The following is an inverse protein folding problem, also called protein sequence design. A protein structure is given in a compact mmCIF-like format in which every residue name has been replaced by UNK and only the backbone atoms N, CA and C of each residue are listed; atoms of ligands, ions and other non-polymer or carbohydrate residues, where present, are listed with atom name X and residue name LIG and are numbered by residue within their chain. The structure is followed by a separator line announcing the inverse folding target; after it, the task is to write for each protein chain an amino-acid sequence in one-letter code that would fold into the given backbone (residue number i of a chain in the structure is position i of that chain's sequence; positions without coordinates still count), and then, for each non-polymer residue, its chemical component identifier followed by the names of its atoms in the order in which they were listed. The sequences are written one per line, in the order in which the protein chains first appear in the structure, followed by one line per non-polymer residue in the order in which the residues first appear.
data_IF_821779176450
#
_entry.id   IF_821779176450
#
_cell.length_a   1.000
_cell.length_b   1.000
_cell.length_c   1.000
_cell.angle_alpha   90.00
_cell.angle_beta   90.00
_cell.angle_gamma   90.00
#
_symmetry.space_group_name_H-M   'P 1'
#
loop_
_entity.id
_entity.type
_entity.pdbx_description
1 polymer ?
#
# COMPACT_ATOMS: atom_id res chain seq x y z
N UNK A 1 -23.18 -10.45 -3.20
CA UNK A 1 -24.13 -11.61 -2.34
C UNK A 1 -22.28 -11.93 -1.63
N UNK A 2 -21.50 -12.51 -0.64
CA UNK A 2 -20.39 -12.77 -0.42
C UNK A 2 -19.08 -11.95 0.52
N UNK A 3 -19.41 -11.25 1.19
CA UNK A 3 -18.03 -10.23 1.90
C UNK A 3 -17.39 -10.87 2.50
N UNK A 4 -16.20 -11.52 1.61
CA UNK A 4 -14.85 -11.80 2.54
C UNK A 4 -14.52 -11.81 4.04
N UNK A 5 -14.09 -13.29 4.20
CA UNK A 5 -13.50 -12.92 5.21
C UNK A 5 -11.98 -12.79 5.46
N UNK A 6 -11.77 -11.84 6.37
CA UNK A 6 -10.36 -10.99 6.31
C UNK A 6 -9.22 -11.94 7.66
N UNK A 7 -8.47 -12.33 7.70
CA UNK A 7 -7.53 -12.75 8.70
C UNK A 7 -6.00 -11.73 8.25
N UNK A 8 -5.94 -11.38 9.19
CA UNK A 8 -4.77 -10.22 9.87
C UNK A 8 -3.82 -11.38 10.31
N UNK A 9 -2.48 -11.63 9.92
CA UNK A 9 -1.34 -12.28 11.06
C UNK A 9 -0.08 -11.17 10.34
N UNK A 10 0.79 -11.71 11.74
CA UNK A 10 1.88 -11.10 11.30
C UNK A 10 3.14 -12.67 10.81
N UNK A 11 3.96 -12.56 10.19
CA UNK A 11 4.90 -13.71 9.81
C UNK A 11 5.82 -13.74 10.89
N UNK A 12 6.18 -11.78 10.80
CA UNK A 12 7.05 -11.91 12.53
C UNK A 12 6.64 -12.06 13.85
N UNK A 13 7.77 -12.83 14.19
CA UNK A 13 6.89 -13.67 15.51
C UNK A 13 8.05 -12.56 16.65
N UNK A 14 8.79 -11.79 16.32
CA UNK A 14 9.76 -10.67 17.31
C UNK A 14 9.87 -9.40 16.69
N UNK A 15 9.24 -8.34 17.42
CA UNK A 15 9.24 -6.85 17.12
C UNK A 15 7.92 -6.37 16.68
N UNK A 16 6.98 -7.31 16.20
CA UNK A 16 5.38 -6.74 15.91
C UNK A 16 4.49 -7.47 15.87
N UNK A 17 3.37 -6.85 17.12
CA UNK A 17 2.42 -7.12 17.52
C UNK A 17 1.08 -6.56 17.40
N UNK A 18 -0.19 -7.00 16.63
CA UNK A 18 -1.60 -6.71 16.25
C UNK A 18 -1.60 -6.01 17.98
N UNK A 19 -2.05 -4.39 17.80
CA UNK A 19 -2.69 -3.89 19.08
C UNK A 19 -3.89 -3.63 18.81
N UNK A 20 -4.75 -3.81 17.16
CA UNK A 20 -5.99 -3.68 17.38
C UNK A 20 -6.23 -4.13 16.01
N UNK A 21 -7.45 -4.87 15.99
CA UNK A 21 -8.10 -4.88 14.64
C UNK A 21 -9.47 -4.76 14.50
N UNK A 22 -10.25 -3.87 14.28
CA UNK A 22 -11.36 -3.21 14.71
C UNK A 22 -12.28 -3.23 13.09
N UNK A 23 -13.49 -3.38 13.10
CA UNK A 23 -14.62 -2.91 12.21
C UNK A 23 -15.76 -2.02 12.63
N UNK A 24 -15.70 -0.85 11.45
CA UNK A 24 -16.46 0.25 11.91
C UNK A 24 -17.24 0.56 10.39
N UNK A 25 -18.52 -0.18 10.60
CA UNK A 25 -18.91 -0.24 9.15
C UNK A 25 -18.09 -0.70 8.38
N UNK A 26 -17.85 0.07 7.21
CA UNK A 26 -17.30 -0.37 5.80
C UNK A 26 -15.87 0.12 6.29
N UNK A 27 -15.73 0.39 7.10
CA UNK A 27 -14.18 0.46 7.29
C UNK A 27 -13.40 -0.76 8.53
N UNK A 28 -12.34 -1.27 7.49
CA UNK A 28 -10.98 -2.21 8.32
C UNK A 28 -10.17 -1.24 9.23
N UNK A 29 -10.01 -1.08 10.67
CA UNK A 29 -8.99 -1.11 10.51
C UNK A 29 -7.69 -1.91 11.70
N UNK A 30 -6.96 -1.34 11.24
CA UNK A 30 -5.28 -2.59 11.95
C UNK A 30 -4.46 -1.62 12.18
N UNK A 31 -4.15 -1.88 13.26
CA UNK A 31 -3.25 -1.77 14.34
C UNK A 31 -1.84 -2.19 14.72
N UNK A 32 -1.00 -2.14 14.62
CA UNK A 32 0.14 -2.66 14.46
C UNK A 32 1.14 -2.20 15.51
N UNK A 33 1.97 -2.45 16.58
CA UNK A 33 2.98 -2.00 17.37
C UNK A 33 4.19 -3.20 17.22
N UNK A 34 5.45 -2.24 16.57
CA UNK A 34 6.22 -2.23 16.30
C UNK A 34 7.35 -2.18 17.24
N UNK A 35 8.16 -2.91 17.92
CA UNK A 35 9.31 -2.89 19.41
C UNK A 35 10.83 -3.11 18.24
N UNK A 36 11.84 -2.85 18.98
CA UNK A 36 12.68 -2.91 19.02
C UNK A 36 13.15 -4.54 19.43
N UNK A 37 13.89 -5.66 18.13
CA UNK A 37 14.22 -6.79 19.72
C UNK A 37 14.73 -6.63 20.77
N UNK A 38 14.64 -7.08 22.01
CA UNK A 38 14.64 -7.28 23.17
C UNK A 38 13.61 -6.38 24.16
N UNK A 39 13.36 -5.18 23.13
CA UNK A 39 12.61 -3.87 24.28
C UNK A 39 11.10 -4.47 23.83
N UNK A 40 10.34 -4.54 25.17
CA UNK A 40 8.79 -4.32 25.59
C UNK A 40 8.01 -3.17 25.02
N UNK A 41 8.80 -1.92 24.90
CA UNK A 41 7.88 -0.99 24.55
C UNK A 41 7.78 -0.42 23.03
N UNK A 42 6.87 -0.50 22.77
CA UNK A 42 6.69 -0.20 21.21
C UNK A 42 7.79 1.67 20.63
N UNK A 43 8.34 1.17 19.58
CA UNK A 43 9.15 2.39 19.15
C UNK A 43 7.94 3.34 18.07
N UNK A 44 7.42 2.49 17.22
CA UNK A 44 6.55 2.81 16.09
C UNK A 44 4.78 1.81 16.19
N UNK A 45 3.74 2.97 15.75
CA UNK A 45 3.17 2.23 15.88
C UNK A 45 2.44 2.46 14.02
N UNK A 46 1.82 1.66 13.57
CA UNK A 46 1.78 1.55 12.20
C UNK A 46 0.02 1.00 12.03
N UNK A 47 -0.81 2.16 12.02
CA UNK A 47 -2.20 1.98 12.08
C UNK A 47 -2.67 1.85 10.07
N UNK A 48 -3.30 1.08 9.67
CA UNK A 48 -3.96 0.69 8.45
C UNK A 48 -5.17 0.93 7.97
N UNK A 49 -6.16 1.52 7.82
CA UNK A 49 -7.35 1.59 7.73
C UNK A 49 -7.53 1.12 5.89
N UNK A 50 -8.76 0.27 5.52
CA UNK A 50 -8.87 0.08 4.57
C UNK A 50 -10.66 0.23 4.54
N UNK A 51 -10.64 0.88 3.30
CA UNK A 51 -12.46 0.88 2.89
C UNK A 51 -12.80 0.82 1.79
N UNK A 52 -14.15 0.45 1.13
CA UNK A 52 -14.71 0.65 -0.04
C UNK A 52 -16.09 1.47 -0.27
N UNK A 53 -16.76 1.98 -1.58
CA UNK A 53 -17.87 2.30 -1.54
C UNK A 53 -18.67 2.00 -2.73
N UNK A 54 -18.99 -0.17 -2.50
CA UNK A 54 -19.67 -0.58 -3.70
C UNK A 54 -19.25 0.34 -5.07
N UNK A 55 -18.03 0.71 -5.13
CA UNK A 55 -17.40 0.63 -6.42
C UNK A 55 -16.18 -0.23 -6.34
N UNK A 56 -15.58 -0.90 -7.97
CA UNK A 56 -14.48 -1.31 -7.60
C UNK A 56 -13.23 -0.21 -6.99
N UNK A 57 -13.49 0.48 -6.24
CA UNK A 57 -12.15 1.44 -5.55
C UNK A 57 -11.86 0.76 -3.69
N UNK A 58 -10.56 0.48 -3.51
CA UNK A 58 -10.04 0.76 -2.17
C UNK A 58 -9.06 1.77 -1.59
N UNK A 59 -9.71 2.26 -0.65
CA UNK A 59 -8.88 3.41 -0.18
C UNK A 59 -8.33 2.42 1.63
N UNK A 60 -7.07 3.20 1.36
CA UNK A 60 -5.88 2.42 2.36
C UNK A 60 -5.49 3.45 2.53
N UNK A 61 -5.24 3.59 4.08
CA UNK A 61 -4.31 5.12 4.80
C UNK A 61 -3.61 4.04 5.56
N UNK A 62 -2.60 4.64 5.51
CA UNK A 62 -1.23 3.51 6.40
C UNK A 62 -1.08 4.96 7.11
N UNK A 63 -0.79 5.26 8.71
CA UNK A 63 -0.50 5.91 9.26
C UNK A 63 0.73 5.41 9.84
N UNK A 64 1.83 6.08 10.30
CA UNK A 64 3.08 5.86 11.14
C UNK A 64 3.22 6.67 12.19
N UNK A 65 3.31 6.37 13.38
CA UNK A 65 3.29 7.04 14.78
C UNK A 65 4.51 6.76 15.33
N UNK A 66 5.46 7.71 15.83
CA UNK A 66 6.41 7.21 16.55
C UNK A 66 6.08 7.72 18.37
N UNK A 67 5.56 6.54 19.05
CA UNK A 67 5.34 6.37 19.87
C UNK A 67 6.28 6.61 21.19
N UNK A 68 7.68 6.05 20.93
CA UNK A 68 8.97 6.13 21.69
C UNK A 68 8.92 7.55 22.25
N UNK A 69 10.44 7.52 23.37
CA UNK A 69 10.45 8.73 23.61
C UNK A 69 12.03 9.90 22.87
N UNK A 70 11.96 8.80 21.94
CA UNK A 70 13.71 9.39 20.96
C UNK A 70 13.12 9.44 19.70
N UNK A 71 14.15 9.93 18.97
CA UNK A 71 13.72 9.89 17.40
C UNK A 71 14.12 8.75 16.78
N UNK A 72 13.14 8.66 15.80
CA UNK A 72 13.12 7.45 14.83
C UNK A 72 13.87 8.07 13.77
N UNK A 73 15.06 7.90 13.14
CA UNK A 73 15.90 8.26 12.11
C UNK A 73 15.53 7.83 10.66
N UNK A 74 15.91 8.17 9.39
CA UNK A 74 15.16 8.17 8.29
C UNK A 74 13.76 7.02 7.90
N UNK A 75 12.95 7.39 8.56
CA UNK A 75 11.29 6.57 8.39
C UNK A 75 11.51 6.39 7.07
N UNK A 76 11.18 5.47 6.87
CA UNK A 76 10.57 4.89 5.37
C UNK A 76 9.55 4.30 5.69
N UNK A 77 8.16 4.02 4.80
CA UNK A 77 6.78 3.56 3.99
C UNK A 77 7.01 3.08 2.88
N UNK A 78 6.97 1.03 2.67
CA UNK A 78 7.03 0.69 1.59
C UNK A 78 5.65 -0.10 1.53
N UNK A 79 4.62 0.02 0.44
CA UNK A 79 3.60 -0.96 -0.02
C UNK A 79 4.41 -1.66 -0.81
N UNK A 80 3.92 -3.14 -0.85
CA UNK A 80 4.06 -3.97 -1.93
C UNK A 80 2.62 -4.68 -1.91
N UNK A 81 2.60 -4.71 -3.56
CA UNK A 81 1.27 -5.41 -3.74
C UNK A 81 1.34 -6.50 -5.07
N UNK A 82 1.35 -7.63 -4.81
CA UNK A 82 1.31 -8.55 -5.28
C UNK A 82 -0.07 -8.80 -6.52
N UNK A 83 -0.17 -8.81 -7.93
CA UNK A 83 -1.01 -8.50 -8.56
C UNK A 83 -1.32 -10.50 -9.57
N UNK A 84 -2.31 -11.26 -9.29
CA UNK A 84 -3.03 -11.86 -10.38
C UNK A 84 -4.45 -11.59 -11.24
N UNK A 85 -3.94 -10.61 -12.09
CA UNK A 85 -4.96 -10.23 -13.01
C UNK A 85 -5.02 -11.03 -13.25
N UNK A 86 -6.79 -11.45 -14.11
CA UNK A 86 -7.37 -12.64 -14.51
C UNK A 86 -7.28 -13.67 -13.81
N UNK A 87 -6.92 -13.60 -12.44
CA UNK A 87 -7.06 -14.60 -11.04
C UNK A 87 -6.16 -16.00 -11.42
N UNK A 88 -6.01 -16.61 -10.45
CA UNK A 88 -4.74 -17.58 -10.27
C UNK A 88 -4.36 -18.33 -11.65
N UNK A 89 -4.42 -18.48 -12.63
CA UNK A 89 -4.41 -19.14 -14.27
C UNK A 89 -3.79 -18.06 -15.29
N UNK A 90 -3.57 -16.90 -14.44
CA UNK A 90 -3.16 -16.13 -15.37
C UNK A 90 -1.70 -15.40 -14.84
N UNK A 91 -1.22 -15.87 -14.08
CA UNK A 91 -0.81 -14.36 -13.04
C UNK A 91 1.09 -14.49 -13.62
N UNK A 92 1.15 -15.43 -14.45
CA UNK A 92 2.21 -15.22 -16.06
C UNK A 92 2.60 -14.08 -17.02
N UNK A 93 1.37 -13.84 -17.36
CA UNK A 93 0.93 -12.56 -18.14
C UNK A 93 0.83 -10.84 -17.79
N UNK A 94 1.14 -10.34 -16.62
CA UNK A 94 0.74 -9.47 -16.42
C UNK A 94 2.19 -8.48 -17.00
N UNK A 95 1.35 -7.20 -17.13
CA UNK A 95 2.28 -5.74 -17.38
C UNK A 95 1.97 -4.72 -15.79
N UNK A 96 3.51 -4.08 -15.67
CA UNK A 96 3.17 -3.29 -14.95
C UNK A 96 3.76 -2.23 -15.60
N UNK A 97 3.07 -0.68 -15.35
CA UNK A 97 3.99 0.21 -15.32
C UNK A 97 3.90 1.26 -14.22
N UNK A 98 4.86 2.27 -14.62
CA UNK A 98 4.70 3.39 -13.85
C UNK A 98 4.68 5.03 -14.51
N UNK A 99 3.33 5.49 -14.67
CA UNK A 99 2.94 6.57 -15.32
C UNK A 99 3.93 7.70 -14.26
N UNK A 100 4.65 8.49 -14.92
CA UNK A 100 5.42 9.83 -13.96
C UNK A 100 4.90 10.91 -13.78
N UNK A 101 3.72 11.19 -15.22
CA UNK A 101 3.28 12.36 -15.31
C UNK A 101 2.04 12.47 -14.43
N UNK A 102 1.18 11.52 -13.84
CA UNK A 102 0.16 11.25 -13.18
C UNK A 102 0.48 10.37 -11.97
N UNK A 103 1.91 10.31 -11.49
CA UNK A 103 2.30 9.50 -10.39
C UNK A 103 1.37 8.65 -10.43
N UNK A 104 1.34 7.36 -11.29
CA UNK A 104 0.37 6.09 -11.41
C UNK A 104 0.43 4.81 -11.70
N UNK A 105 0.75 4.21 -10.59
CA UNK A 105 1.48 2.76 -11.19
C UNK A 105 -0.24 1.95 -11.98
N UNK A 106 0.11 1.67 -13.08
CA UNK A 106 -0.72 1.09 -13.64
C UNK A 106 -0.55 -0.92 -13.95
N UNK A 107 -1.87 -1.80 -13.98
CA UNK A 107 -0.91 -3.16 -14.06
C UNK A 107 -2.44 -3.31 -14.67
N UNK A 108 -2.29 -4.58 -15.54
CA UNK A 108 -2.92 -5.38 -16.59
C UNK A 108 -2.08 -6.44 -16.87
N UNK A 109 -3.25 -7.33 -17.66
CA UNK A 109 -3.14 -8.72 -18.20
C UNK A 109 -3.48 -8.76 -20.19
N UNK A 110 -3.91 -9.54 -20.37
CA UNK A 110 -4.61 -9.38 -21.66
C UNK A 110 -5.85 -9.70 -21.04
N UNK A 111 -6.24 -9.81 -20.08
CA UNK A 111 -8.00 -9.79 -19.79
C UNK A 111 -8.37 -8.11 -19.98
N UNK A 112 -9.31 -8.29 -19.96
CA UNK A 112 -9.69 -6.47 -20.10
C UNK A 112 -9.45 -5.78 -18.89
N UNK A 113 -9.26 -6.18 -17.69
CA UNK A 113 -9.02 -5.78 -16.30
C UNK A 113 -7.84 -4.59 -16.33
N UNK A 114 -8.01 -3.67 -16.02
CA UNK A 114 -7.16 -2.53 -15.55
C UNK A 114 -6.84 -2.68 -14.22
N UNK A 115 -5.85 -2.55 -13.37
CA UNK A 115 -5.71 -1.61 -12.04
C UNK A 115 -4.84 -1.09 -12.26
N UNK A 116 -5.37 0.38 -11.27
CA UNK A 116 -4.26 1.53 -11.26
C UNK A 116 -4.17 1.75 -9.65
N UNK A 117 -2.62 2.50 -9.43
CA UNK A 117 -2.48 2.76 -7.98
C UNK A 117 -2.15 4.20 -7.83
N UNK A 118 -2.85 4.92 -7.47
CA UNK A 118 -2.39 6.66 -6.91
C UNK A 118 -2.13 6.69 -5.25
N UNK A 119 -1.43 7.30 -4.86
CA UNK A 119 -1.05 7.70 -3.62
C UNK A 119 -0.76 9.23 -3.60
N UNK A 120 -1.26 9.93 -2.27
CA UNK A 120 -1.01 10.95 -1.71
C UNK A 120 -0.34 10.69 -0.37
N UNK A 121 1.06 11.57 -0.24
CA UNK A 121 1.92 12.10 -0.96
C UNK A 121 2.54 11.44 -2.39
N UNK A 122 2.70 11.63 -3.09
CA UNK A 122 3.31 11.29 -4.38
C UNK A 122 4.63 10.14 -3.68
N UNK A 123 4.76 8.74 -4.26
CA UNK A 123 5.87 7.85 -3.66
C UNK A 123 7.11 8.42 -4.20
N UNK A 124 8.44 8.81 -3.47
CA UNK A 124 9.46 9.11 -4.12
C UNK A 124 10.30 7.96 -4.67
N UNK A 125 9.87 6.78 -4.60
CA UNK A 125 10.64 5.63 -5.71
C UNK A 125 9.53 4.51 -5.70
N UNK A 126 9.48 3.66 -6.88
CA UNK A 126 8.76 2.31 -6.87
C UNK A 126 9.53 1.65 -7.74
N UNK A 127 8.71 0.32 -7.74
CA UNK A 127 9.49 -1.22 -8.34
C UNK A 127 8.17 -1.95 -9.12
N UNK A 128 8.27 -2.13 -10.28
CA UNK A 128 7.74 -3.24 -10.39
C UNK A 128 8.35 -4.69 -11.60
N UNK A 129 8.37 -5.42 -10.60
CA UNK A 129 9.25 -6.73 -10.66
C UNK A 129 8.28 -8.12 -10.49
N UNK A 130 9.23 -9.06 -10.66
CA UNK A 130 8.92 -10.79 -10.17
C UNK A 130 8.79 -10.46 -8.70
N UNK A 131 7.89 -11.20 -7.78
CA UNK A 131 8.01 -11.01 -6.45
C UNK A 131 9.20 -11.36 -5.31
N UNK A 132 9.86 -12.67 -6.32
CA UNK A 132 10.99 -12.93 -5.97
C UNK A 132 12.24 -12.45 -5.53
N UNK A 133 12.22 -11.30 -6.47
CA UNK A 133 13.25 -10.25 -6.76
C UNK A 133 13.48 -8.76 -6.37
N UNK A 134 12.38 -8.54 -5.77
CA UNK A 134 11.70 -7.50 -5.11
C UNK A 134 11.90 -7.77 -3.60
N UNK A 135 13.32 -6.70 -2.80
CA UNK A 135 13.98 -7.24 -1.83
C UNK A 135 14.30 -5.82 -1.46
N UNK A 136 14.24 -5.57 -0.04
CA UNK A 136 14.72 -4.57 0.81
C UNK A 136 15.75 -5.27 1.49
N UNK A 137 17.13 -4.73 1.53
CA UNK A 137 17.89 -5.37 2.80
C UNK A 137 18.89 -4.15 3.20
N UNK A 138 19.87 -4.50 3.79
CA UNK A 138 20.84 -3.18 4.56
C UNK A 138 21.64 -2.50 3.09
N UNK A 139 22.18 -3.08 1.72
CA UNK A 139 22.71 -2.68 1.12
C UNK A 139 21.36 -2.03 -0.20
N UNK A 140 20.43 -1.97 0.01
CA UNK A 140 19.04 -1.59 -0.69
C UNK A 140 17.47 -1.34 0.21
N UNK A 141 17.90 -0.21 0.53
CA UNK A 141 17.22 0.49 1.33
C UNK A 141 16.50 1.58 0.44
N UNK A 142 16.27 1.30 -1.06
CA UNK A 142 15.65 1.93 -2.24
C UNK A 142 15.21 1.17 -3.03
N UNK A 143 13.83 1.65 -3.42
CA UNK A 143 12.94 0.83 -4.73
C UNK A 143 14.01 1.76 -6.05
N UNK A 144 13.57 0.76 -7.30
CA UNK A 144 14.71 0.85 -8.62
C UNK A 144 14.25 1.74 -9.31
N UNK A 145 13.05 2.18 -9.37
CA UNK A 145 12.40 3.60 -10.41
C UNK A 145 12.05 3.10 -11.97
N UNK A 146 11.90 1.50 -11.82
CA UNK A 146 11.65 1.36 -13.44
C UNK A 146 10.39 1.56 -13.62
N UNK A 147 10.28 1.97 -15.02
CA UNK A 147 8.66 2.51 -15.52
C UNK A 147 8.11 1.74 -16.33
N UNK A 148 8.40 0.44 -16.74
CA UNK A 148 7.64 -0.68 -17.30
C UNK A 148 8.34 -2.11 -17.28
N UNK A 149 7.62 -3.30 -16.75
CA UNK A 149 8.17 -4.37 -16.87
C UNK A 149 6.45 -5.51 -17.28
N UNK A 150 7.00 -6.77 -18.20
CA UNK A 150 5.85 -7.72 -18.05
C UNK A 150 6.17 -8.00 -19.88
N UNK A 151 5.50 -9.25 -20.05
CA UNK A 151 4.52 -10.09 -19.92
C UNK A 151 5.17 -10.92 -18.83
N UNK A 152 5.06 -11.08 -17.34
CA UNK A 152 5.35 -11.76 -16.47
C UNK A 152 4.58 -11.90 -15.34
N UNK A 153 4.80 -12.60 -14.38
CA UNK A 153 4.45 -12.68 -12.88
C UNK A 153 4.81 -11.23 -12.18
N UNK A 154 4.32 -10.39 -11.89
CA UNK A 154 4.71 -8.90 -10.78
C UNK A 154 3.94 -8.46 -10.03
N UNK A 155 5.02 -8.38 -9.08
CA UNK A 155 4.61 -7.51 -7.81
C UNK A 155 5.21 -6.27 -7.84
N UNK A 156 4.26 -5.53 -7.25
CA UNK A 156 4.89 -3.89 -7.32
C UNK A 156 5.07 -3.24 -5.66
N UNK A 157 6.10 -2.04 -6.09
CA UNK A 157 6.43 -1.92 -4.92
C UNK A 157 6.44 0.08 -4.95
N UNK A 158 5.54 0.54 -3.79
CA UNK A 158 5.61 2.10 -3.49
C UNK A 158 6.87 2.33 -2.82
N UNK A 159 7.38 3.31 -2.35
CA UNK A 159 8.12 3.76 -1.32
C UNK A 159 7.89 5.59 -1.21
N UNK A 160 7.82 5.67 0.34
CA UNK A 160 7.68 7.15 0.83
C UNK A 160 8.61 7.12 1.91
N UNK A 161 9.54 8.21 1.46
CA UNK A 161 10.63 8.99 2.67
C UNK A 161 10.12 9.91 3.39
N UNK A 162 9.61 9.18 4.92
CA UNK A 162 9.09 9.74 6.11
C UNK A 162 10.72 11.11 6.90
N UNK A 163 11.21 10.46 6.25
CA UNK A 163 12.24 11.26 7.43
C UNK A 163 12.68 11.27 8.57
N UNK A 164 13.22 11.97 9.17
CA UNK A 164 13.32 11.89 11.08
C UNK A 164 11.93 11.79 11.64
N UNK A 165 11.76 11.28 12.25
CA UNK A 165 10.49 10.96 13.33
C UNK A 165 10.49 11.15 14.69
N UNK A 166 10.49 12.53 14.78
CA UNK A 166 10.45 13.05 16.10
C UNK A 166 9.65 12.09 17.37
N UNK A 167 9.28 12.52 18.75
CA UNK A 167 8.62 11.71 19.31
C UNK A 167 6.97 12.47 18.92
N UNK A 168 6.41 11.53 19.21
CA UNK A 168 5.08 11.82 18.80
C UNK A 168 4.16 12.05 17.40
N UNK A 169 5.35 12.32 16.34
CA UNK A 169 5.37 12.35 14.88
C UNK A 169 4.23 11.70 14.66
N UNK A 170 3.76 12.17 13.44
CA UNK A 170 3.14 11.18 12.81
C UNK A 170 3.15 11.84 11.42
N UNK A 171 3.03 10.48 10.32
CA UNK A 171 2.62 10.48 9.13
C UNK A 171 1.88 9.85 8.62
N UNK A 172 1.33 10.04 7.23
CA UNK A 172 -0.02 9.01 6.70
C UNK A 172 0.22 9.19 4.98
N UNK A 173 0.05 8.08 4.68
CA UNK A 173 -0.30 8.13 2.80
C UNK A 173 -1.73 7.41 3.04
N UNK A 174 -2.08 8.17 2.12
CA UNK A 174 -3.43 7.91 1.36
C UNK A 174 -2.83 6.71 -0.10
N UNK A 175 -3.71 6.08 0.23
CA UNK A 175 -3.62 5.06 -2.01
C UNK A 175 -5.18 4.87 -1.78
N UNK A 176 -4.73 5.00 -3.38
CA UNK A 176 -6.22 4.37 -3.98
C UNK A 176 -5.97 2.98 -4.90
N UNK A 177 -6.30 2.20 -5.07
CA UNK A 177 -6.23 0.99 -5.77
C UNK A 177 -7.98 1.13 -6.53
N UNK A 178 -7.92 1.61 -7.71
CA UNK A 178 -9.04 1.23 -9.09
C UNK A 178 -8.62 0.61 -9.85
N UNK A 179 -9.69 -0.44 -9.75
CA UNK A 179 -10.02 -1.58 -11.12
C UNK A 179 -11.12 -0.63 -12.07
N UNK A 180 -10.92 -1.21 -13.35
CA UNK A 180 -12.33 -1.23 -14.36
C UNK A 180 -11.91 -2.38 -15.68
N UNK A 181 -12.84 -2.28 -16.57
CA UNK A 181 -12.08 -2.96 -18.17
C UNK A 181 -11.98 -2.31 -18.76
N UNK A 182 -12.10 -0.82 -18.61
CA UNK A 182 -11.48 0.16 -19.87
C UNK A 182 -10.30 1.35 -18.43
N UNK A 183 -9.11 1.15 -18.91
CA UNK A 183 -8.14 2.48 -18.93
C UNK A 183 -8.75 3.62 -18.24
N UNK A 184 -9.32 3.95 -18.96
CA UNK A 184 -9.82 5.57 -18.58
C UNK A 184 -11.40 5.60 -17.74
N UNK A 185 -11.81 5.04 -17.64
CA UNK A 185 -13.17 4.02 -16.27
C UNK A 185 -11.67 4.22 -15.33
N UNK A 186 -11.25 3.22 -14.92
CA UNK A 186 -9.90 2.87 -13.82
C UNK A 186 -9.61 4.67 -13.36
N UNK A 187 -8.65 5.75 -14.74
CA UNK A 187 -8.36 6.87 -14.36
C UNK A 187 -9.60 7.59 -13.90
N UNK A 188 -10.82 7.80 -13.99
CA UNK A 188 -11.85 8.82 -13.70
C UNK A 188 -12.21 7.66 -12.35
N UNK A 189 -11.97 6.59 -11.72
CA UNK A 189 -12.21 5.96 -10.35
C UNK A 189 -10.98 6.36 -9.12
N UNK A 190 -10.12 6.40 -9.93
CA UNK A 190 -8.91 6.96 -9.03
C UNK A 190 -9.39 8.97 -8.60
N UNK A 191 -10.06 9.48 -9.43
CA UNK A 191 -10.60 10.66 -9.04
C UNK A 191 -11.55 10.87 -8.09
N UNK A 192 -12.90 10.02 -8.42
CA UNK A 192 -13.42 9.70 -7.45
C UNK A 192 -13.21 9.09 -6.16
N UNK A 193 -12.14 8.58 -6.43
CA UNK A 193 -11.53 7.65 -4.85
C UNK A 193 -10.79 9.29 -3.76
N UNK A 194 -10.06 10.19 -4.26
CA UNK A 194 -10.14 11.33 -3.55
C UNK A 194 -10.74 11.97 -3.51
N UNK A 195 -12.10 12.48 -4.08
CA UNK A 195 -13.66 12.78 -3.67
C UNK A 195 -13.94 12.07 -2.18
N UNK A 196 -13.74 10.51 -2.50
CA UNK A 196 -14.52 10.28 -1.33
C UNK A 196 -13.45 9.86 0.47
N UNK A 197 -12.17 9.94 -0.35
CA UNK A 197 -11.27 10.06 0.72
C UNK A 197 -11.55 12.00 1.51
N UNK A 198 -11.59 13.01 0.79
CA UNK A 198 -12.13 14.04 1.07
C UNK A 198 -13.50 14.07 1.90
N UNK A 199 -14.57 13.30 1.62
CA UNK A 199 -15.62 13.18 2.41
C UNK A 199 -15.89 12.41 3.55
N UNK A 200 -15.08 11.72 3.91
CA UNK A 200 -14.64 10.46 4.79
C UNK A 200 -13.82 11.32 5.91
N UNK A 201 -12.81 12.57 5.59
CA UNK A 201 -11.98 13.15 6.27
C UNK A 201 -12.82 14.49 6.79
N UNK A 202 -13.72 14.77 6.52
CA UNK A 202 -14.49 16.33 6.60
C UNK A 202 -15.83 16.23 7.88
N UNK A 203 -15.57 14.83 7.92
CA UNK A 203 -16.84 15.10 9.37
C UNK A 203 -16.07 14.16 10.12
#
# INVERSE_FOLDING_TARGET
MGGRQHRFSSTEVTGISVKENKREGQKLRVGLSCSQQEESVPVLELGIELWSYNEPIMLVRCTAINVSTRTVGDMKLYNFMDFDIGGASSYNDDFGSFETDTRTLHVWDNSPVHVLMASRPDPQAWEISTPTRMRLDDSRGQLVNNTLEGPKDIATGLQWNLGDMSPSKSHSVELILASAVKLDEARDLITRGWELFTRTMGR
#
